data_IF_705903460208
#
_entry.id   IF_705903460208
#
_cell.length_a   1.000
_cell.length_b   1.000
_cell.length_c   1.000
_cell.angle_alpha   90.00
_cell.angle_beta   90.00
_cell.angle_gamma   90.00
#
_symmetry.space_group_name_H-M   'P 1'
#
loop_
_entity.id
_entity.type
_entity.pdbx_description
1 polymer ?
#
# COMPACT_ATOMS: atom_id res chain seq x y z
N UNK A 1 38.50 27.98 -43.96
CA UNK A 1 37.86 26.91 -43.67
C UNK A 1 37.89 26.55 -42.07
N UNK A 2 37.14 27.59 -41.36
CA UNK A 2 37.36 27.24 -39.66
C UNK A 2 36.47 28.23 -39.37
N UNK A 3 35.07 28.30 -39.20
CA UNK A 3 33.96 29.43 -38.41
C UNK A 3 32.54 28.01 -38.61
N UNK A 4 32.44 27.25 -38.76
CA UNK A 4 31.11 26.60 -38.92
C UNK A 4 31.16 25.32 -37.78
N UNK A 5 32.04 25.03 -37.61
CA UNK A 5 32.00 23.49 -36.20
C UNK A 5 31.89 24.03 -34.91
N UNK A 6 32.05 25.33 -34.48
CA UNK A 6 31.71 25.72 -33.20
C UNK A 6 30.50 25.67 -32.99
N UNK A 7 29.33 25.93 -33.70
CA UNK A 7 27.97 26.01 -33.37
C UNK A 7 27.22 24.84 -33.35
N UNK A 8 27.24 23.61 -33.62
CA UNK A 8 26.73 22.80 -33.82
C UNK A 8 27.26 21.70 -32.63
N UNK A 9 27.95 22.03 -31.84
CA UNK A 9 28.53 21.71 -30.43
C UNK A 9 27.82 22.14 -29.09
N UNK A 10 27.20 23.04 -29.41
CA UNK A 10 26.43 23.84 -28.51
C UNK A 10 24.78 23.81 -28.17
N UNK A 11 24.35 23.22 -28.97
CA UNK A 11 23.24 22.51 -29.30
C UNK A 11 22.76 21.15 -28.75
N UNK A 12 23.97 20.38 -29.52
CA UNK A 12 23.88 18.94 -28.82
C UNK A 12 24.48 18.74 -27.36
N UNK A 13 25.15 19.46 -26.50
CA UNK A 13 25.11 19.39 -25.01
C UNK A 13 23.85 19.68 -24.19
N UNK A 14 23.06 20.92 -24.81
CA UNK A 14 22.47 21.69 -24.12
C UNK A 14 20.97 20.62 -24.36
N UNK A 15 20.87 19.76 -25.54
CA UNK A 15 19.73 18.92 -25.43
C UNK A 15 19.85 17.29 -24.52
N UNK A 16 20.92 16.97 -24.55
CA UNK A 16 21.76 16.62 -23.45
C UNK A 16 21.30 16.65 -22.11
N UNK A 17 21.57 17.83 -21.64
CA UNK A 17 21.26 18.28 -20.66
C UNK A 17 19.88 18.52 -19.96
N UNK A 18 18.44 18.51 -21.06
CA UNK A 18 17.29 18.66 -20.44
C UNK A 18 17.15 17.50 -20.56
N UNK A 19 17.65 16.06 -21.38
CA UNK A 19 17.08 14.99 -21.21
C UNK A 19 17.79 13.82 -20.03
N UNK A 20 18.26 14.51 -19.29
CA UNK A 20 18.93 14.19 -17.89
C UNK A 20 18.08 14.87 -17.24
N UNK A 21 17.06 15.70 -16.67
CA UNK A 21 16.49 16.11 -15.78
C UNK A 21 14.85 15.88 -15.54
N UNK A 22 14.97 15.29 -16.75
CA UNK A 22 13.64 14.12 -16.92
C UNK A 22 13.47 13.06 -16.65
N UNK A 23 14.55 12.46 -15.81
CA UNK A 23 15.11 10.88 -15.50
C UNK A 23 14.84 11.53 -13.95
N UNK A 24 14.41 12.84 -12.68
CA UNK A 24 14.62 13.02 -11.77
C UNK A 24 12.71 12.02 -11.50
N UNK A 25 12.55 10.82 -11.26
CA UNK A 25 11.92 10.23 -10.40
C UNK A 25 10.80 11.06 -10.08
N UNK A 26 9.44 11.19 -10.26
CA UNK A 26 8.68 11.59 -9.77
C UNK A 26 8.30 11.04 -8.32
N UNK A 27 9.37 10.98 -7.20
CA UNK A 27 9.47 10.59 -5.71
C UNK A 27 8.71 12.10 -5.07
N UNK A 28 7.14 12.10 -5.32
CA UNK A 28 6.21 12.75 -5.08
C UNK A 28 7.08 13.14 -2.96
N UNK A 29 7.49 12.57 -2.66
CA UNK A 29 7.86 12.53 -1.09
C UNK A 29 9.64 13.03 -0.64
N UNK A 30 9.94 14.02 -2.17
CA UNK A 30 11.59 14.51 -1.84
C UNK A 30 11.38 15.33 -0.89
N UNK A 31 11.72 14.58 0.77
CA UNK A 31 11.76 15.68 1.90
C UNK A 31 13.33 15.66 2.75
N UNK A 32 14.50 16.18 2.43
CA UNK A 32 15.99 16.44 2.74
C UNK A 32 15.46 16.67 4.54
N UNK A 33 15.17 15.36 5.11
CA UNK A 33 16.02 15.09 7.02
C UNK A 33 16.13 16.84 7.59
N UNK A 34 14.35 17.40 7.58
CA UNK A 34 14.08 18.48 8.66
C UNK A 34 14.49 18.03 10.06
N UNK A 35 15.95 18.53 10.68
CA UNK A 35 15.90 18.30 12.21
C UNK A 35 15.13 19.17 12.45
N UNK A 36 14.27 18.83 12.90
CA UNK A 36 13.29 19.79 14.12
C UNK A 36 13.37 19.40 15.05
N UNK A 37 13.79 20.10 16.23
CA UNK A 37 14.00 19.74 17.65
C UNK A 37 13.02 19.87 18.52
N UNK A 38 12.17 18.80 18.37
CA UNK A 38 11.24 18.63 19.42
C UNK A 38 12.20 17.39 20.42
N UNK A 39 11.87 17.23 21.51
CA UNK A 39 12.36 16.25 22.57
C UNK A 39 11.13 15.08 22.09
N UNK A 40 11.47 14.38 21.10
CA UNK A 40 10.71 12.96 20.70
C UNK A 40 12.03 12.04 21.09
N UNK A 41 12.37 11.44 22.31
CA UNK A 41 13.69 10.59 22.46
C UNK A 41 13.85 10.06 20.90
N UNK A 42 15.35 10.20 20.24
CA UNK A 42 15.94 9.32 19.02
C UNK A 42 14.55 8.99 18.11
N UNK A 43 14.41 10.52 17.06
CA UNK A 43 14.07 10.41 15.55
C UNK A 43 15.49 9.55 15.04
N UNK A 44 15.65 7.87 15.04
CA UNK A 44 16.45 7.22 14.37
C UNK A 44 17.36 7.34 12.98
N UNK A 45 17.48 8.19 12.21
CA UNK A 45 17.92 8.21 11.30
C UNK A 45 18.67 6.94 10.93
N UNK A 46 19.09 6.18 11.27
CA UNK A 46 18.79 4.30 11.11
C UNK A 46 18.01 3.55 10.38
N UNK A 47 17.13 4.43 10.26
CA UNK A 47 15.95 2.50 9.55
C UNK A 47 15.07 2.19 10.52
N UNK A 48 15.25 2.32 12.17
CA UNK A 48 14.38 1.85 13.35
C UNK A 48 13.08 2.34 13.14
N UNK A 49 12.53 1.18 13.31
CA UNK A 49 10.76 1.12 13.44
C UNK A 49 11.00 1.85 15.01
N UNK A 50 9.73 2.95 14.96
CA UNK A 50 8.92 3.39 16.24
C UNK A 50 7.34 2.81 16.33
N UNK A 51 7.19 2.43 17.60
CA UNK A 51 6.24 2.15 18.12
C UNK A 51 5.10 3.46 17.36
N UNK A 52 3.49 2.36 17.08
CA UNK A 52 2.47 3.88 17.01
C UNK A 52 1.26 2.90 16.94
N UNK A 53 0.17 3.32 16.74
CA UNK A 53 -1.15 3.75 16.81
C UNK A 53 -1.58 3.15 15.54
N UNK A 54 -2.42 2.60 14.64
CA UNK A 54 -3.20 3.01 13.53
C UNK A 54 -4.55 2.32 13.64
N UNK A 55 -5.78 3.41 13.12
CA UNK A 55 -7.29 3.00 12.73
C UNK A 55 -7.00 3.63 11.68
N UNK A 56 -8.81 3.26 11.28
CA UNK A 56 -8.65 3.79 9.80
C UNK A 56 -10.44 4.52 9.83
N UNK A 57 -10.07 5.38 8.78
CA UNK A 57 -11.98 5.58 8.22
C UNK A 57 -12.20 6.08 7.22
N UNK A 58 -13.23 6.18 6.98
CA UNK A 58 -14.13 6.83 5.51
C UNK A 58 -14.62 5.11 5.21
N UNK A 59 -14.82 5.05 3.59
CA UNK A 59 -14.88 3.89 2.59
C UNK A 59 -13.93 2.86 2.98
N UNK A 60 -14.41 1.39 3.19
CA UNK A 60 -12.98 0.38 3.47
C UNK A 60 -12.10 0.23 1.78
N UNK A 61 -12.11 0.74 1.11
CA UNK A 61 -11.37 0.61 -0.19
C UNK A 61 -11.48 2.66 -0.71
N UNK A 62 -11.78 3.39 0.43
CA UNK A 62 -11.57 4.70 -0.21
C UNK A 62 -10.41 5.73 0.63
N UNK A 63 -10.45 6.97 -0.08
CA UNK A 63 -9.42 7.82 0.40
C UNK A 63 -9.54 8.47 1.57
N UNK A 64 -10.39 7.96 2.48
CA UNK A 64 -10.56 8.38 3.62
C UNK A 64 -11.42 9.51 3.49
N UNK A 65 -11.26 10.56 3.32
CA UNK A 65 -12.47 12.03 3.29
C UNK A 65 -11.37 13.05 2.31
N UNK A 66 -12.51 13.47 1.15
CA UNK A 66 -12.29 14.98 0.58
C UNK A 66 -12.14 15.90 1.18
N UNK A 67 -12.48 16.03 2.00
CA UNK A 67 -12.39 17.52 3.31
C UNK A 67 -11.00 17.80 4.16
N UNK A 68 -9.52 17.11 3.82
CA UNK A 68 -8.84 16.99 4.89
C UNK A 68 -7.98 18.14 5.14
N UNK A 69 -7.44 18.73 6.85
CA UNK A 69 -6.82 19.48 7.15
C UNK A 69 -5.60 20.15 6.78
N UNK A 70 -4.88 19.33 5.09
CA UNK A 70 -4.56 19.46 4.69
C UNK A 70 -4.15 20.71 3.27
N UNK A 71 -5.66 20.20 2.98
CA UNK A 71 -6.63 21.41 1.91
C UNK A 71 -6.44 20.60 0.04
N UNK A 72 -5.87 19.09 0.31
CA UNK A 72 -5.95 18.34 -1.18
C UNK A 72 -6.93 18.04 -1.53
N UNK A 73 -7.63 18.09 -0.98
CA UNK A 73 -9.68 17.81 -1.43
C UNK A 73 -9.48 16.71 -1.61
N UNK A 74 -10.08 16.34 -3.29
CA UNK A 74 -10.45 15.23 -3.81
C UNK A 74 -8.95 14.50 -4.65
N UNK A 75 -7.91 15.08 -4.50
CA UNK A 75 -6.97 14.48 -5.04
C UNK A 75 -6.51 13.24 -4.58
N UNK A 76 -6.44 13.31 -3.03
CA UNK A 76 -6.32 12.29 -2.11
C UNK A 76 -6.25 11.28 -2.73
N UNK A 77 -7.66 10.97 -3.38
CA UNK A 77 -8.10 9.45 -4.22
C UNK A 77 -7.20 9.37 -5.70
N UNK A 78 -6.71 10.38 -5.95
CA UNK A 78 -5.38 10.46 -7.33
C UNK A 78 -4.41 10.32 -7.39
N UNK A 79 -3.74 9.69 -8.56
CA UNK A 79 -2.33 9.49 -7.79
C UNK A 79 -1.68 11.02 -8.20
N UNK A 80 -0.67 11.40 -7.23
CA UNK A 80 0.31 10.02 -6.53
C UNK A 80 -0.13 9.60 -5.35
N UNK A 81 -1.45 10.69 -4.74
CA UNK A 81 -1.66 9.36 -3.67
C UNK A 81 -2.70 8.38 -3.65
N UNK A 82 -3.22 8.24 -4.38
CA UNK A 82 -4.06 7.00 -4.66
C UNK A 82 -4.50 6.24 -3.63
N UNK A 83 -5.26 7.13 -3.12
CA UNK A 83 -6.21 6.26 -1.58
C UNK A 83 -4.76 5.90 -0.16
N UNK A 84 -3.57 6.16 -0.25
CA UNK A 84 -2.50 5.70 0.45
C UNK A 84 -2.17 6.92 1.05
N UNK A 85 -3.45 7.37 2.20
CA UNK A 85 -3.25 8.65 2.76
C UNK A 85 -3.88 8.30 4.63
N UNK A 86 -3.31 9.36 5.35
CA UNK A 86 -3.81 9.08 7.04
C UNK A 86 -3.88 10.56 7.27
N UNK A 87 -4.84 10.56 8.10
CA UNK A 87 -4.96 11.61 8.97
C UNK A 87 -3.68 11.27 10.11
N UNK A 88 -3.10 12.55 10.69
CA UNK A 88 -2.34 12.28 11.53
C UNK A 88 -2.60 12.60 13.00
N UNK A 89 -1.98 12.20 14.28
CA UNK A 89 -2.23 13.21 15.33
C UNK A 89 -1.03 13.95 15.18
N UNK A 90 -1.30 15.11 16.45
CA UNK A 90 -0.36 16.47 16.43
C UNK A 90 1.06 16.12 16.19
N UNK A 91 1.47 15.26 16.39
CA UNK A 91 3.07 15.14 16.32
C UNK A 91 3.30 14.40 15.56
N UNK A 92 2.76 14.26 14.06
CA UNK A 92 2.53 13.79 12.70
C UNK A 92 2.01 15.32 12.04
N UNK A 93 0.99 15.42 12.50
CA UNK A 93 0.52 16.94 11.26
C UNK A 93 1.30 17.83 11.75
N UNK A 94 1.81 18.37 12.86
CA UNK A 94 2.21 19.33 13.08
C UNK A 94 2.05 20.52 13.10
N UNK A 95 0.27 20.79 13.32
CA UNK A 95 0.00 22.05 12.87
C UNK A 95 0.06 22.44 10.83
N UNK A 96 -0.21 21.36 10.52
CA UNK A 96 0.07 21.70 9.34
C UNK A 96 1.58 21.45 8.14
N UNK A 97 2.23 21.34 9.20
CA UNK A 97 3.93 21.35 9.03
C UNK A 97 3.78 20.10 8.02
N UNK A 98 3.33 18.83 8.76
CA UNK A 98 3.59 17.67 8.77
C UNK A 98 2.63 17.05 7.21
N UNK A 99 1.60 18.17 6.93
CA UNK A 99 1.21 17.73 5.80
C UNK A 99 1.95 17.32 4.20
N UNK A 100 1.42 16.65 3.39
CA UNK A 100 2.40 15.78 2.50
C UNK A 100 3.57 14.95 2.89
N UNK A 101 4.14 14.75 4.18
CA UNK A 101 4.85 13.83 4.91
C UNK A 101 4.78 12.19 4.71
N UNK A 102 5.53 11.39 4.26
CA UNK A 102 5.68 10.34 4.01
C UNK A 102 5.84 9.40 4.78
N UNK A 103 5.41 8.38 5.47
CA UNK A 103 5.66 7.14 6.32
C UNK A 103 5.53 5.44 5.89
N UNK A 104 6.40 5.01 6.53
CA UNK A 104 6.18 3.70 6.24
C UNK A 104 5.32 3.53 7.36
N UNK A 105 4.29 2.16 7.09
CA UNK A 105 3.56 2.23 8.34
C UNK A 105 3.28 0.59 8.23
N UNK A 106 3.55 -0.61 8.89
CA UNK A 106 3.59 -1.89 8.96
C UNK A 106 2.71 -2.37 10.45
N UNK A 107 2.09 -3.09 10.08
CA UNK A 107 1.08 -3.60 10.94
C UNK A 107 1.63 -5.25 11.68
N UNK A 108 1.91 -5.02 12.89
CA UNK A 108 2.97 -6.26 13.70
C UNK A 108 2.15 -6.99 15.13
N UNK A 109 1.05 -6.42 15.69
CA UNK A 109 -0.04 -6.38 16.63
C UNK A 109 -1.07 -7.82 16.35
N UNK A 110 -1.73 -7.56 15.18
CA UNK A 110 -2.16 -8.73 14.77
C UNK A 110 -2.48 -10.00 13.67
N UNK A 111 -3.00 -10.51 13.62
CA UNK A 111 -2.55 -11.97 12.91
C UNK A 111 -2.88 -11.70 11.66
N UNK A 112 -3.81 -10.48 11.08
CA UNK A 112 -4.24 -10.32 9.97
C UNK A 112 -2.60 -9.61 9.29
N UNK A 113 -1.92 -9.48 9.79
CA UNK A 113 -1.36 -8.23 9.26
C UNK A 113 -0.19 -9.14 8.25
N UNK A 114 0.01 -8.51 7.22
CA UNK A 114 0.72 -9.00 6.62
C UNK A 114 2.29 -9.00 6.42
N UNK A 115 2.73 -7.95 7.32
CA UNK A 115 3.85 -7.81 8.17
C UNK A 115 5.15 -6.72 6.90
N UNK A 116 4.37 -6.60 5.68
CA UNK A 116 5.05 -5.75 4.72
C UNK A 116 4.85 -4.57 5.27
N UNK A 117 5.24 -2.98 5.34
CA UNK A 117 4.56 -1.52 5.51
C UNK A 117 4.01 -1.73 4.07
N UNK A 118 3.32 -0.34 4.33
CA UNK A 118 2.43 0.56 3.19
C UNK A 118 3.12 1.73 3.68
N UNK A 119 3.36 2.72 2.58
CA UNK A 119 3.18 3.71 2.72
C UNK A 119 2.33 5.24 2.34
N UNK A 120 2.43 5.29 3.44
CA UNK A 120 0.80 7.02 3.51
C UNK A 120 1.69 8.03 3.85
N UNK A 121 0.84 9.19 3.07
CA UNK A 121 1.02 10.48 3.49
C UNK A 121 -0.07 10.96 3.82
N UNK A 122 0.55 12.15 5.17
CA UNK A 122 -0.14 12.90 6.10
C UNK A 122 -0.73 13.44 4.72
N UNK A 123 -2.61 13.83 4.75
CA UNK A 123 -3.25 14.71 4.59
C UNK A 123 -4.16 15.28 5.31
N UNK A 124 -4.57 14.91 6.47
CA UNK A 124 -5.31 14.94 7.44
C UNK A 124 -5.01 15.10 8.39
N UNK A 125 -5.52 15.85 9.82
CA UNK A 125 -5.41 16.18 11.40
C UNK A 125 -6.61 15.29 11.89
N UNK A 126 -5.84 14.13 12.62
CA UNK A 126 -7.04 13.19 13.70
C UNK A 126 -6.92 14.19 15.26
N UNK A 127 -7.69 15.18 15.82
CA UNK A 127 -7.79 15.54 17.28
C UNK A 127 -8.13 14.03 18.27
N UNK A 128 -8.34 13.58 17.87
CA UNK A 128 -8.85 12.77 18.77
C UNK A 128 -8.20 11.47 18.87
N UNK A 129 -6.84 11.43 18.20
CA UNK A 129 -6.02 10.31 17.98
C UNK A 129 -4.89 10.30 18.96
N UNK A 130 -5.26 11.22 20.18
CA UNK A 130 -4.39 11.46 21.30
C UNK A 130 -2.90 12.13 21.05
N UNK A 131 -1.93 11.78 21.91
CA UNK A 131 -0.52 12.33 22.07
C UNK A 131 0.45 11.62 21.22
N UNK A 132 0.52 10.72 21.39
CA UNK A 132 1.54 9.52 20.52
C UNK A 132 1.46 9.67 19.25
N UNK A 133 2.40 8.99 18.65
CA UNK A 133 2.06 8.82 17.01
C UNK A 133 1.30 7.76 16.21
N UNK A 134 -0.18 8.73 16.15
CA UNK A 134 -1.07 7.63 14.99
C UNK A 134 -1.78 8.38 14.05
N UNK A 135 -1.47 7.26 13.25
CA UNK A 135 -2.11 7.23 12.25
C UNK A 135 -3.44 6.91 11.65
N UNK A 136 -4.11 7.49 11.39
CA UNK A 136 -5.87 7.07 11.00
C UNK A 136 -5.77 7.39 9.70
N UNK A 137 -5.70 6.01 9.22
CA UNK A 137 -5.38 5.83 7.83
C UNK A 137 -7.00 5.96 7.04
N UNK A 138 -6.66 6.07 5.37
CA UNK A 138 -7.70 5.40 4.82
C UNK A 138 -7.89 4.27 4.76
N UNK A 139 -9.47 3.65 4.62
CA UNK A 139 -9.60 2.45 4.26
C UNK A 139 -8.59 1.72 3.55
N UNK A 140 -8.11 2.47 2.30
CA UNK A 140 -7.86 1.51 1.34
C UNK A 140 -6.15 1.61 1.93
N UNK A 141 -5.22 2.11 2.47
CA UNK A 141 -4.53 1.85 3.05
C UNK A 141 -3.95 0.99 4.44
N UNK A 142 -5.06 0.94 5.19
CA UNK A 142 -5.00 0.33 5.92
C UNK A 142 -5.56 -1.14 5.92
N UNK A 143 -6.36 -1.26 4.87
CA UNK A 143 -6.53 -2.79 4.19
C UNK A 143 -5.12 -3.18 3.38
N UNK A 144 -4.64 -2.65 2.91
CA UNK A 144 -3.41 -2.97 2.50
C UNK A 144 -2.10 -3.43 3.13
N UNK A 145 -2.18 -3.22 4.60
CA UNK A 145 -1.50 -3.98 5.75
C UNK A 145 -1.94 -5.55 5.95
N UNK A 146 -3.10 -6.40 5.56
CA UNK A 146 -3.70 -7.42 5.49
C UNK A 146 -3.70 -8.28 4.38
N UNK A 147 -3.28 -9.38 4.40
CA UNK A 147 -3.75 -10.37 3.13
C UNK A 147 -5.20 -10.53 2.68
N UNK A 148 -5.57 -10.32 1.62
CA UNK A 148 -6.57 -10.49 0.59
C UNK A 148 -6.75 -11.03 -0.68
N UNK A 149 -7.65 -11.60 -0.91
CA UNK A 149 -7.48 -12.05 -2.34
C UNK A 149 -9.43 -11.59 -3.40
N UNK A 150 -9.15 -11.40 -4.05
CA UNK A 150 -10.53 -10.57 -4.70
C UNK A 150 -10.31 -12.11 -6.04
N UNK A 151 -11.20 -12.78 -5.95
CA UNK A 151 -11.98 -13.58 -7.08
C UNK A 151 -12.39 -13.20 -8.40
N UNK A 152 -11.92 -13.19 -9.80
CA UNK A 152 -12.81 -12.99 -11.29
C UNK A 152 -13.10 -13.71 -11.47
N UNK A 153 -13.86 -14.09 -12.72
CA UNK A 153 -14.18 -14.77 -14.03
C UNK A 153 -14.16 -16.23 -13.52
N UNK A 154 -14.63 -16.67 -12.61
CA UNK A 154 -15.03 -18.09 -12.36
C UNK A 154 -16.34 -18.44 -13.14
N UNK A 155 -16.35 -19.15 -14.20
CA UNK A 155 -17.09 -20.30 -15.13
C UNK A 155 -18.24 -20.40 -14.38
N UNK A 156 -19.27 -20.68 -14.69
CA UNK A 156 -20.39 -21.41 -14.05
C UNK A 156 -21.63 -20.40 -13.21
N UNK A 157 -21.71 -20.89 -12.49
CA UNK A 157 -22.83 -20.13 -11.62
C UNK A 157 -22.21 -19.22 -10.67
N UNK A 158 -20.99 -18.79 -10.60
CA UNK A 158 -19.76 -17.41 -10.00
C UNK A 158 -20.05 -17.78 -8.50
N UNK A 159 -20.72 -18.54 -8.38
CA UNK A 159 -21.40 -18.53 -6.30
C UNK A 159 -20.23 -19.34 -5.53
N UNK A 160 -19.09 -18.77 -4.87
CA UNK A 160 -18.45 -19.70 -4.06
C UNK A 160 -19.11 -19.66 -2.88
N UNK A 161 -19.00 -20.93 -2.48
CA UNK A 161 -19.21 -21.63 -0.84
C UNK A 161 -17.99 -21.24 -0.35
N UNK A 162 -16.71 -21.73 -0.54
CA UNK A 162 -15.37 -20.95 0.08
C UNK A 162 -14.22 -21.29 -0.42
N UNK A 163 -13.65 -20.11 0.15
CA UNK A 163 -11.90 -19.68 -0.95
C UNK A 163 -10.74 -20.03 0.59
N UNK A 164 -10.04 -21.05 -0.03
CA UNK A 164 -8.96 -21.10 1.06
C UNK A 164 -7.47 -20.74 0.06
N UNK A 165 -6.48 -20.49 0.84
CA UNK A 165 -4.98 -20.26 0.82
C UNK A 165 -4.35 -21.60 1.29
N UNK A 166 -3.00 -21.07 0.44
CA UNK A 166 -1.99 -22.79 1.03
C UNK A 166 -0.89 -22.23 0.81
N UNK A 167 0.51 -21.99 1.46
CA UNK A 167 1.36 -21.93 1.22
C UNK A 167 2.57 -22.51 0.29
N UNK A 168 3.51 -22.66 -0.24
CA UNK A 168 4.09 -23.17 -1.02
C UNK A 168 4.70 -24.46 0.05
N UNK A 169 5.29 -23.62 1.00
CA UNK A 169 5.79 -24.68 2.42
C UNK A 169 4.66 -25.13 3.49
N UNK A 170 3.51 -25.57 2.67
CA UNK A 170 2.75 -25.95 3.70
C UNK A 170 1.93 -26.93 2.57
N UNK A 171 1.77 -27.79 3.49
CA UNK A 171 0.96 -28.54 2.76
C UNK A 171 -0.86 -28.56 2.93
N UNK A 172 -1.05 -27.87 4.30
CA UNK A 172 -2.56 -27.54 4.79
C UNK A 172 -2.90 -26.54 4.14
N UNK A 173 -4.15 -26.59 3.86
CA UNK A 173 -5.29 -25.57 3.22
C UNK A 173 -5.91 -24.60 4.57
N UNK A 174 -5.92 -23.46 4.39
CA UNK A 174 -6.03 -22.92 5.15
C UNK A 174 -7.42 -22.00 5.06
N UNK A 175 -9.00 -21.81 5.27
CA UNK A 175 -9.64 -21.29 5.27
C UNK A 175 -9.68 -19.58 5.01
N UNK A 176 -10.23 -19.07 4.17
CA UNK A 176 -10.71 -17.96 4.20
C UNK A 176 -11.80 -17.21 4.98
N UNK A 177 -12.01 -15.86 5.08
CA UNK A 177 -13.31 -15.42 5.38
C UNK A 177 -13.72 -14.53 4.15
N UNK A 178 -15.15 -14.94 4.02
CA UNK A 178 -15.81 -13.40 3.11
C UNK A 178 -15.17 -12.41 4.10
N UNK A 179 -14.86 -11.19 3.13
CA UNK A 179 -14.78 -10.16 3.29
C UNK A 179 -16.43 -9.35 3.61
N UNK A 180 -16.20 -9.42 1.98
CA UNK A 180 -17.15 -8.07 0.97
C UNK A 180 -17.22 -8.87 -0.65
N UNK A 181 -18.29 -9.08 -0.91
CA UNK A 181 -18.18 -9.18 -2.63
C UNK A 181 -17.27 -10.44 -2.88
N UNK A 182 -16.60 -10.45 -3.72
CA UNK A 182 -15.68 -11.47 -4.25
C UNK A 182 -14.47 -11.32 -3.27
N UNK A 183 -14.17 -10.74 -2.31
CA UNK A 183 -13.10 -10.55 -1.49
C UNK A 183 -13.33 -11.60 -0.32
N UNK A 184 -12.13 -12.60 -0.22
CA UNK A 184 -11.85 -13.34 0.96
C UNK A 184 -10.37 -12.88 1.48
N UNK A 185 -10.53 -12.43 2.87
CA UNK A 185 -9.37 -12.25 3.78
C UNK A 185 -8.94 -13.56 4.77
N UNK A 186 -7.75 -13.71 4.86
CA UNK A 186 -6.63 -14.91 5.41
C UNK A 186 -6.28 -14.17 6.35
N UNK A 187 -6.31 -14.82 7.98
CA UNK A 187 -5.69 -14.05 8.99
C UNK A 187 -4.50 -15.78 9.70
N UNK A 188 -3.64 -15.78 9.65
CA UNK A 188 -2.94 -17.15 9.90
C UNK A 188 -2.38 -16.40 11.29
N UNK A 189 -2.10 -15.75 11.01
CA UNK A 189 -1.04 -15.08 12.91
C UNK A 189 -0.13 -15.06 12.72
N UNK A 190 0.52 -15.57 12.04
CA UNK A 190 2.09 -15.23 11.34
C UNK A 190 2.17 -15.05 9.96
N UNK A 191 3.57 -14.73 9.46
CA UNK A 191 3.45 -13.82 8.35
C UNK A 191 3.25 -14.83 7.45
N UNK A 192 2.64 -14.82 6.30
CA UNK A 192 2.44 -15.59 5.41
C UNK A 192 3.82 -15.73 4.06
N UNK A 193 4.20 -16.76 4.02
CA UNK A 193 4.92 -17.42 2.62
C UNK A 193 4.83 -17.73 1.82
N UNK A 194 4.86 -16.70 1.05
CA UNK A 194 4.21 -17.05 -0.47
C UNK A 194 5.84 -17.72 -1.21
N UNK A 195 5.44 -18.44 -2.33
CA UNK A 195 4.41 -18.59 -3.44
C UNK A 195 2.87 -19.30 -2.33
N UNK A 196 1.94 -18.76 -3.64
CA UNK A 196 0.07 -19.00 -2.49
C UNK A 196 -0.36 -19.66 -3.52
N UNK A 197 -1.29 -20.92 -2.76
CA UNK A 197 -2.01 -21.79 -3.86
C UNK A 197 -3.36 -21.39 -3.23
N UNK A 198 -4.41 -21.06 -4.85
CA UNK A 198 -5.98 -20.94 -3.95
C UNK A 198 -6.81 -22.27 -4.26
N UNK A 199 -7.49 -22.01 -3.81
CA UNK A 199 -8.35 -23.35 -4.14
C UNK A 199 -9.64 -22.73 -3.87
N UNK A 200 -11.02 -23.23 -4.56
CA UNK A 200 -12.36 -22.52 -4.74
C UNK A 200 -12.82 -23.44 -4.87
N UNK A 201 -14.13 -23.28 -3.65
CA UNK A 201 -15.15 -24.34 -3.85
C UNK A 201 -16.62 -23.52 -4.36
N UNK A 202 -17.19 -23.98 -4.96
CA UNK A 202 -18.50 -23.48 -5.74
C UNK A 202 -19.57 -24.51 -4.52
N UNK A 203 -21.03 -23.76 -4.87
CA UNK A 203 -22.37 -24.09 -4.14
C UNK A 203 -22.52 -25.96 -4.58
N UNK A 204 -22.04 -26.11 -5.54
CA UNK A 204 -21.93 -27.61 -5.81
C UNK A 204 -21.11 -28.79 -5.03
N UNK A 205 -20.35 -27.93 -4.32
CA UNK A 205 -19.43 -29.00 -3.73
C UNK A 205 -17.99 -29.21 -5.00
N UNK A 206 -17.80 -28.13 -6.26
CA UNK A 206 -16.89 -28.87 -7.00
C UNK A 206 -15.67 -27.86 -6.69
N UNK A 207 -14.07 -28.06 -6.95
CA UNK A 207 -13.32 -27.71 -5.97
C UNK A 207 -12.58 -27.57 -7.35
N UNK A 208 -11.78 -26.31 -7.42
CA UNK A 208 -10.62 -25.85 -8.33
C UNK A 208 -9.08 -25.63 -7.39
N UNK A 209 -8.33 -25.70 -8.13
CA UNK A 209 -7.05 -25.35 -7.23
C UNK A 209 -6.13 -24.65 -7.85
N UNK A 210 -5.83 -23.25 -8.00
CA UNK A 210 -4.94 -22.81 -8.49
C UNK A 210 -3.84 -22.86 -8.20
N UNK A 211 -2.70 -23.39 -8.12
CA UNK A 211 -1.41 -23.86 -7.75
C UNK A 211 -0.65 -22.79 -7.77
N UNK A 212 0.36 -22.24 -6.58
CA UNK A 212 1.21 -21.34 -7.04
C UNK A 212 1.07 -20.26 -7.66
N UNK A 213 -0.12 -19.75 -7.59
CA UNK A 213 -1.06 -18.45 -8.60
C UNK A 213 -0.66 -17.28 -7.70
N UNK A 214 -0.26 -17.37 -6.66
CA UNK A 214 0.75 -15.89 -6.01
C UNK A 214 1.93 -16.04 -6.09
N UNK A 215 3.01 -15.36 -6.87
CA UNK A 215 4.23 -16.09 -6.62
C UNK A 215 4.67 -15.61 -5.42
N UNK A 216 6.13 -15.68 -5.36
CA UNK A 216 6.71 -15.47 -4.22
C UNK A 216 7.66 -13.81 -5.08
N UNK A 217 7.44 -12.49 -4.11
CA UNK A 217 7.45 -11.22 -4.69
C UNK A 217 6.39 -11.00 -4.82
N UNK A 218 4.82 -11.62 -5.15
CA UNK A 218 3.49 -10.62 -5.38
C UNK A 218 3.78 -9.06 -4.79
N UNK A 219 3.09 -8.52 -5.10
CA UNK A 219 2.81 -6.76 -4.78
C UNK A 219 0.89 -6.73 -4.72
N UNK A 220 0.81 -6.33 -3.63
CA UNK A 220 -0.43 -5.71 -3.10
C UNK A 220 -1.13 -5.17 -4.27
N UNK A 221 -2.34 -4.83 -4.67
CA UNK A 221 -3.21 -4.75 -5.88
C UNK A 221 -2.77 -5.50 -6.70
N UNK A 222 -2.08 -6.45 -7.11
CA UNK A 222 -1.34 -7.11 -8.38
C UNK A 222 -2.57 -8.29 -8.93
N UNK A 223 -2.87 -8.36 -10.58
CA UNK A 223 -3.85 -9.14 -10.56
C UNK A 223 -2.82 -10.68 -11.05
N UNK A 224 -3.00 -12.01 -10.83
CA UNK A 224 -2.86 -12.83 -10.93
C UNK A 224 -3.33 -13.95 -11.68
N UNK A 225 -3.65 -14.78 -12.95
CA UNK A 225 -4.12 -15.60 -13.47
C UNK A 225 -3.91 -16.64 -13.44
N UNK A 226 -4.82 -17.68 -12.58
CA UNK A 226 -4.79 -18.98 -12.77
C UNK A 226 -4.96 -20.02 -14.33
N UNK A 227 -4.67 -20.70 -14.57
CA UNK A 227 -4.94 -21.41 -15.81
C UNK A 227 -5.82 -23.17 -15.42
N UNK A 228 -6.89 -22.25 -14.45
CA UNK A 228 -8.14 -23.63 -13.94
C UNK A 228 -9.54 -22.91 -14.04
N UNK A 229 -10.46 -23.47 -14.38
CA UNK A 229 -11.72 -23.14 -14.25
C UNK A 229 -12.54 -24.04 -14.19
N UNK A 230 -14.03 -23.47 -13.34
CA UNK A 230 -15.19 -24.68 -13.40
C UNK A 230 -15.82 -24.82 -14.34
#
# INVERSE_FOLDING_TARGET
MSCTLKHAFSHSLTLLASFSILLVVPSSCFNPKKIVNASIDSYSSDGSWSSGVATWYGPSNGDGSEGGACGYGRSVGEPPFSSMIAAGSAPLFDSGKGCGSCYEVKCTGNKACSGNPVRVVITDHCPDCGSDAHFDMSGAAFGEMAVSVMVEYEDGDGELERVEVKEASSESWEAMKESWGAVWKYNKGSQLKAPFSIRLTNKESKTIEATNVIPAGWRPGSTYVSHVNF
#
